data_IF_460253332330
#
_entry.id   IF_460253332330
#
_cell.length_a   1.000
_cell.length_b   1.000
_cell.length_c   1.000
_cell.angle_alpha   90.00
_cell.angle_beta   90.00
_cell.angle_gamma   90.00
#
_symmetry.space_group_name_H-M   'P 1'
#
loop_
_entity.id
_entity.type
_entity.pdbx_description
1 polymer ?
#
# COMPACT_ATOMS: atom_id res chain seq x y z
N UNK A 1 29.88 -12.94 -5.06
CA UNK A 1 29.22 -13.74 -3.89
C UNK A 1 27.69 -13.23 -4.03
N UNK A 2 27.19 -14.02 -3.39
CA UNK A 2 25.64 -13.26 -2.96
C UNK A 2 25.96 -12.56 -1.57
N UNK A 3 25.11 -11.02 -2.01
CA UNK A 3 24.93 -9.84 -0.72
C UNK A 3 23.57 -9.92 -0.11
N UNK A 4 24.41 -9.15 1.41
CA UNK A 4 23.12 -9.22 2.10
C UNK A 4 23.30 -7.94 2.09
N UNK A 5 22.74 -7.17 1.87
CA UNK A 5 22.28 -5.48 1.65
C UNK A 5 22.11 -5.00 2.48
N UNK A 6 21.45 -5.69 3.66
CA UNK A 6 21.03 -4.88 4.83
C UNK A 6 21.40 -5.89 6.10
N UNK A 7 21.11 -5.04 7.47
CA UNK A 7 20.91 -6.26 8.73
C UNK A 7 19.42 -6.96 8.54
N UNK A 8 19.71 -8.18 9.05
CA UNK A 8 18.18 -9.01 9.31
C UNK A 8 17.31 -8.05 9.90
N UNK A 9 16.29 -8.14 9.77
CA UNK A 9 14.96 -7.30 10.66
C UNK A 9 14.24 -8.06 11.78
N UNK A 10 14.54 -7.40 12.69
CA UNK A 10 14.38 -7.88 13.86
C UNK A 10 12.99 -8.46 14.14
N UNK A 11 12.51 -9.33 14.00
CA UNK A 11 11.51 -10.37 14.37
C UNK A 11 11.62 -11.06 16.18
N UNK A 12 10.29 -10.75 16.37
CA UNK A 12 10.36 -11.09 17.90
C UNK A 12 9.71 -13.08 17.90
N UNK A 13 10.75 -13.94 18.49
CA UNK A 13 10.18 -15.27 18.76
C UNK A 13 9.17 -15.17 19.66
N UNK A 14 7.75 -15.59 19.18
CA UNK A 14 6.60 -15.56 19.67
C UNK A 14 6.82 -16.37 20.87
N UNK A 15 7.27 -17.69 20.22
CA UNK A 15 7.74 -19.30 21.45
C UNK A 15 9.02 -18.91 22.02
N UNK A 16 9.31 -17.61 22.55
CA UNK A 16 10.95 -17.76 23.51
C UNK A 16 10.48 -16.98 24.47
N UNK A 17 10.73 -16.47 25.51
CA UNK A 17 11.07 -16.06 26.89
C UNK A 17 9.56 -14.77 26.72
N UNK A 18 8.93 -14.20 27.53
CA UNK A 18 8.10 -13.06 27.12
C UNK A 18 9.19 -12.01 26.97
N UNK A 19 8.69 -11.18 26.30
CA UNK A 19 9.20 -9.84 25.58
C UNK A 19 9.16 -8.59 26.88
N UNK A 20 10.47 -8.57 27.96
CA UNK A 20 10.76 -7.57 28.91
C UNK A 20 10.17 -5.94 28.19
N UNK A 21 9.75 -5.03 29.14
CA UNK A 21 9.47 -4.20 28.63
C UNK A 21 11.00 -2.96 28.27
N UNK A 22 12.18 -3.78 28.73
CA UNK A 22 13.09 -3.64 27.81
C UNK A 22 13.19 -3.87 26.61
N UNK A 23 13.27 -5.35 26.24
CA UNK A 23 13.23 -5.99 24.40
C UNK A 23 12.37 -5.02 24.03
N UNK A 24 10.94 -4.76 24.44
CA UNK A 24 10.15 -3.92 23.96
C UNK A 24 10.59 -2.21 23.74
N UNK A 25 11.65 -2.27 24.10
CA UNK A 25 12.12 -0.38 23.96
C UNK A 25 12.98 -0.70 22.85
N UNK A 26 14.07 -1.54 23.07
CA UNK A 26 15.04 -1.92 22.25
C UNK A 26 14.77 -2.30 20.80
N UNK A 27 13.77 -3.19 20.65
CA UNK A 27 12.72 -3.84 18.98
C UNK A 27 11.91 -2.66 18.39
N UNK A 28 11.80 -1.43 19.30
CA UNK A 28 11.12 -0.51 18.98
C UNK A 28 11.81 0.80 18.47
N UNK A 29 13.02 0.73 19.41
CA UNK A 29 14.56 1.99 18.77
C UNK A 29 14.83 0.54 17.68
N UNK A 30 15.11 -0.21 17.17
CA UNK A 30 15.72 -0.89 15.73
C UNK A 30 14.29 -0.68 14.92
N UNK A 31 13.56 -0.90 15.27
CA UNK A 31 12.06 -0.81 14.28
C UNK A 31 12.36 0.65 13.98
N UNK A 32 12.80 2.17 14.81
CA UNK A 32 12.71 3.17 14.67
C UNK A 32 13.66 3.46 13.78
N UNK A 33 14.85 2.78 14.19
CA UNK A 33 16.29 3.45 13.29
C UNK A 33 15.98 2.99 12.01
N UNK A 34 15.16 1.98 11.61
CA UNK A 34 15.25 1.35 10.39
C UNK A 34 13.89 2.36 9.18
N UNK A 35 13.04 2.54 9.77
CA UNK A 35 11.85 3.33 9.41
C UNK A 35 11.58 5.30 9.89
N UNK A 36 13.15 5.65 10.37
CA UNK A 36 13.63 7.08 10.49
C UNK A 36 13.20 7.60 9.33
N UNK A 37 12.66 8.87 9.20
CA UNK A 37 13.10 10.00 8.15
C UNK A 37 14.61 10.28 7.92
N UNK A 38 15.26 9.83 7.53
CA UNK A 38 16.72 10.28 7.63
C UNK A 38 16.66 11.66 7.65
N UNK A 39 17.58 12.12 8.43
CA UNK A 39 17.46 13.71 9.04
C UNK A 39 17.53 14.77 8.58
N UNK A 40 17.67 14.23 7.10
CA UNK A 40 17.41 15.31 5.96
C UNK A 40 16.38 14.87 5.10
N UNK A 41 15.05 15.38 5.61
CA UNK A 41 13.80 15.59 4.88
C UNK A 41 13.91 16.66 3.37
N UNK A 42 14.62 16.99 3.30
CA UNK A 42 14.46 18.22 1.92
C UNK A 42 13.90 17.05 0.39
N UNK A 43 13.76 17.34 0.01
CA UNK A 43 13.28 17.34 -1.73
C UNK A 43 14.37 17.24 -2.31
N UNK A 44 15.52 17.74 -2.39
CA UNK A 44 16.56 16.82 -2.73
C UNK A 44 17.15 15.67 -2.23
N UNK A 45 16.91 15.48 -0.72
CA UNK A 45 17.58 14.07 -0.31
C UNK A 45 16.93 12.54 -0.33
N UNK A 46 15.60 13.07 -0.33
CA UNK A 46 14.46 12.18 -0.58
C UNK A 46 14.64 11.84 -2.17
N UNK A 47 14.93 12.51 -2.84
CA UNK A 47 15.38 12.01 -4.47
C UNK A 47 16.49 11.99 -4.90
N UNK A 48 17.31 11.94 -4.08
CA UNK A 48 18.29 11.06 -3.95
C UNK A 48 18.49 9.73 -3.13
N UNK A 49 17.54 9.62 -1.73
CA UNK A 49 17.70 8.23 -1.23
C UNK A 49 16.99 7.44 -2.45
N UNK A 50 15.78 7.77 -2.72
CA UNK A 50 15.40 7.66 -4.30
C UNK A 50 16.21 6.79 -5.05
N UNK A 51 16.84 7.85 -5.10
CA UNK A 51 17.78 7.26 -6.82
C UNK A 51 18.79 5.91 -6.23
N UNK A 52 19.18 6.61 -4.55
CA UNK A 52 20.35 5.30 -4.65
C UNK A 52 19.40 4.07 -4.75
N UNK A 53 18.43 3.65 -3.96
CA UNK A 53 17.41 2.29 -4.10
C UNK A 53 17.71 1.93 -5.46
N UNK A 54 17.19 2.62 -6.62
CA UNK A 54 17.80 1.74 -8.11
C UNK A 54 18.92 2.15 -8.44
N UNK A 55 20.01 2.87 -7.86
CA UNK A 55 21.44 2.77 -7.86
C UNK A 55 21.98 1.19 -7.66
N UNK A 56 21.42 1.07 -5.72
CA UNK A 56 22.26 -0.04 -5.82
C UNK A 56 22.85 -1.57 -6.15
N UNK A 57 21.59 -2.25 -6.85
CA UNK A 57 21.99 -3.00 -7.61
C UNK A 57 22.88 -2.75 -8.85
N UNK A 58 23.27 -1.94 -9.31
CA UNK A 58 23.88 -2.11 -10.24
C UNK A 58 25.62 -1.65 -10.10
N UNK A 59 25.68 -0.94 -8.64
CA UNK A 59 26.74 -0.97 -7.91
C UNK A 59 27.42 -2.09 -7.50
N UNK A 60 26.66 -3.12 -6.80
CA UNK A 60 26.94 -4.61 -6.18
C UNK A 60 27.06 -5.30 -7.42
N UNK A 61 26.41 -5.25 -8.72
CA UNK A 61 26.35 -5.49 -10.10
C UNK A 61 28.50 -5.49 -10.25
N UNK A 62 28.50 -3.95 -10.78
CA UNK A 62 30.07 -3.80 -10.60
C UNK A 62 30.88 -3.82 -9.60
N UNK A 63 30.48 -4.40 -8.42
CA UNK A 63 31.41 -4.67 -7.52
C UNK A 63 31.49 -6.54 -7.49
N UNK A 64 31.23 -7.11 -8.53
CA UNK A 64 30.95 -8.77 -8.44
C UNK A 64 30.05 -9.50 -8.02
N UNK A 65 29.18 -8.65 -7.49
CA UNK A 65 28.17 -9.55 -6.77
C UNK A 65 26.92 -10.05 -7.71
N UNK A 66 27.09 -11.48 -7.56
CA UNK A 66 26.17 -12.41 -7.94
C UNK A 66 24.71 -12.27 -8.09
N UNK A 67 24.10 -11.76 -7.08
CA UNK A 67 22.49 -11.49 -6.58
C UNK A 67 22.51 -10.88 -4.93
N UNK A 68 21.69 -10.47 -4.74
CA UNK A 68 21.33 -10.02 -3.45
C UNK A 68 19.84 -10.99 -2.70
N UNK A 69 20.37 -11.09 -1.18
CA UNK A 69 19.17 -11.90 -0.80
C UNK A 69 18.68 -10.91 -0.02
N UNK A 70 16.93 -10.87 -0.02
CA UNK A 70 16.53 -9.67 0.57
C UNK A 70 15.71 -10.76 2.09
N UNK A 71 15.93 -10.49 2.97
CA UNK A 71 14.82 -10.70 4.04
C UNK A 71 13.33 -10.76 3.70
N UNK A 72 13.01 -12.07 4.23
CA UNK A 72 11.37 -12.24 4.46
C UNK A 72 10.53 -10.80 5.15
N UNK A 73 11.20 -10.41 6.40
CA UNK A 73 10.99 -9.68 7.40
C UNK A 73 9.64 -10.20 8.29
N UNK A 74 9.69 -11.40 8.39
CA UNK A 74 8.66 -12.34 8.84
C UNK A 74 8.77 -13.28 9.39
N UNK A 75 8.36 -13.66 10.75
CA UNK A 75 8.25 -15.06 11.21
C UNK A 75 7.87 -16.22 10.61
N UNK A 76 8.30 -17.71 11.33
CA UNK A 76 7.37 -18.79 10.90
C UNK A 76 7.99 -19.16 9.31
N UNK A 77 9.01 -18.67 9.06
CA UNK A 77 9.13 -18.96 7.38
C UNK A 77 8.45 -18.40 6.59
N UNK A 78 7.67 -17.39 6.86
CA UNK A 78 7.06 -16.50 5.91
C UNK A 78 8.07 -15.55 5.16
N UNK A 79 7.39 -15.64 3.43
CA UNK A 79 7.82 -14.77 2.87
C UNK A 79 7.22 -13.00 2.79
N UNK A 80 8.18 -12.75 2.21
CA UNK A 80 7.37 -11.19 1.45
C UNK A 80 7.79 -10.98 0.12
N UNK A 81 6.31 -10.53 -0.64
CA UNK A 81 7.06 -10.52 -1.79
C UNK A 81 6.85 -9.18 -2.23
N UNK A 82 7.82 -8.30 -3.43
CA UNK A 82 7.51 -7.07 -3.68
C UNK A 82 7.90 -6.89 -4.56
N UNK A 83 7.75 -5.87 -5.62
CA UNK A 83 8.20 -5.21 -7.01
C UNK A 83 7.47 -4.91 -7.63
N UNK A 84 8.45 -3.79 -9.20
CA UNK A 84 7.83 -3.20 -9.43
C UNK A 84 8.25 -3.49 -11.14
N UNK A 85 7.04 -3.49 -11.86
CA UNK A 85 7.23 -3.68 -13.39
C UNK A 85 8.04 -2.79 -14.23
N UNK A 86 8.14 -1.39 -13.66
CA UNK A 86 9.01 -0.48 -14.31
C UNK A 86 10.51 -0.52 -14.43
N UNK A 87 11.04 -1.35 -14.01
CA UNK A 87 12.39 -1.83 -14.03
C UNK A 87 12.96 -3.37 -13.78
N UNK A 88 13.54 -3.77 -14.29
CA UNK A 88 14.47 -5.32 -14.63
C UNK A 88 15.45 -4.79 -13.68
N UNK A 89 15.84 -5.44 -12.33
CA UNK A 89 17.03 -5.19 -11.84
C UNK A 89 18.37 -5.88 -12.50
N UNK A 90 19.32 -5.46 -12.41
CA UNK A 90 20.74 -5.92 -13.36
C UNK A 90 21.49 -7.26 -12.37
N UNK A 91 20.88 -7.81 -11.34
CA UNK A 91 21.14 -8.94 -10.64
C UNK A 91 19.70 -9.32 -10.06
N UNK A 92 19.84 -10.95 -10.04
CA UNK A 92 18.78 -11.86 -9.25
C UNK A 92 18.93 -11.27 -7.47
N UNK A 93 17.36 -10.98 -7.62
CA UNK A 93 16.86 -11.45 -6.07
C UNK A 93 16.29 -12.06 -5.71
N UNK A 94 16.80 -12.76 -4.60
CA UNK A 94 16.01 -14.12 -3.65
C UNK A 94 15.64 -13.14 -2.59
N UNK A 95 14.31 -13.24 -2.20
CA UNK A 95 13.85 -13.31 -0.84
C UNK A 95 13.70 -14.21 0.25
N UNK A 96 14.31 -14.52 1.05
CA UNK A 96 14.40 -16.17 1.88
C UNK A 96 13.97 -15.74 2.96
N UNK A 97 13.34 -16.56 3.86
CA UNK A 97 12.68 -16.43 5.52
C UNK A 97 13.84 -15.20 5.91
N UNK A 98 12.72 -14.86 7.47
CA UNK A 98 13.91 -14.20 8.04
C UNK A 98 14.87 -14.75 8.83
N UNK A 99 14.85 -15.87 9.14
CA UNK A 99 15.52 -17.34 10.19
C UNK A 99 16.50 -17.45 9.34
N UNK A 100 16.54 -17.73 7.86
CA UNK A 100 17.42 -18.12 7.26
C UNK A 100 18.51 -17.20 7.21
N UNK A 101 17.93 -15.93 6.52
CA UNK A 101 19.09 -14.29 6.71
C UNK A 101 19.37 -14.03 7.67
N UNK A 102 18.73 -14.02 8.73
CA UNK A 102 19.55 -14.08 10.57
C UNK A 102 20.73 -14.54 10.08
N UNK A 103 20.47 -16.37 10.16
CA UNK A 103 21.49 -17.45 10.28
C UNK A 103 22.51 -16.81 9.47
N UNK A 104 22.35 -16.65 8.39
CA UNK A 104 23.68 -16.52 7.75
C UNK A 104 24.38 -14.80 7.64
N UNK A 105 23.72 -14.15 8.34
CA UNK A 105 23.96 -13.05 9.15
C UNK A 105 25.31 -13.30 10.14
N UNK A 106 24.59 -14.05 11.15
CA UNK A 106 25.44 -14.75 12.00
C UNK A 106 26.54 -15.64 11.76
N UNK A 107 26.24 -16.46 10.72
CA UNK A 107 27.93 -17.02 10.16
C UNK A 107 28.99 -16.16 9.95
N UNK A 108 28.06 -14.79 8.90
CA UNK A 108 29.23 -14.26 8.45
C UNK A 108 30.00 -13.63 9.27
N UNK A 109 28.74 -13.08 10.63
CA UNK A 109 29.74 -12.35 11.85
C UNK A 109 30.81 -12.91 12.33
N UNK A 110 30.21 -14.60 12.67
CA UNK A 110 31.25 -15.11 13.13
C UNK A 110 32.90 -15.79 12.10
N UNK A 111 32.91 -14.77 11.19
CA UNK A 111 33.98 -15.39 10.66
C UNK A 111 33.64 -16.91 9.23
N UNK A 112 32.49 -17.36 9.38
CA UNK A 112 32.12 -18.34 8.55
C UNK A 112 31.67 -17.36 6.95
N UNK A 113 32.12 -18.50 6.00
CA UNK A 113 31.95 -18.38 4.69
C UNK A 113 30.51 -19.10 3.98
N UNK A 114 29.57 -18.43 4.08
CA UNK A 114 28.53 -19.54 3.62
C UNK A 114 28.46 -19.84 2.53
N UNK A 115 27.93 -21.03 1.76
CA UNK A 115 28.00 -21.37 0.35
C UNK A 115 26.61 -21.53 0.06
N UNK A 116 26.55 -20.88 -0.78
CA UNK A 116 24.50 -21.03 -1.56
C UNK A 116 24.89 -21.18 -2.90
N UNK A 117 23.74 -22.15 -3.36
CA UNK A 117 23.54 -22.56 -4.65
C UNK A 117 22.10 -22.44 -4.46
N UNK A 118 21.25 -21.26 -5.91
CA UNK A 118 20.00 -20.86 -6.26
C UNK A 118 19.80 -20.68 -7.78
N UNK A 119 18.28 -21.18 -7.92
CA UNK A 119 18.34 -21.53 -9.18
C UNK A 119 17.15 -20.52 -9.36
N UNK A 120 16.84 -19.62 -10.35
CA UNK A 120 16.33 -18.60 -10.87
C UNK A 120 15.68 -18.55 -11.86
N UNK A 121 14.51 -19.21 -12.09
CA UNK A 121 13.49 -19.05 -13.70
C UNK A 121 12.72 -18.30 -13.96
N UNK A 122 12.71 -17.13 -14.19
CA UNK A 122 11.98 -15.76 -14.44
C UNK A 122 11.51 -15.76 -16.15
N UNK A 123 10.48 -15.41 -16.52
CA UNK A 123 9.88 -15.42 -17.76
C UNK A 123 9.46 -13.98 -17.69
N UNK A 124 9.82 -12.96 -18.46
CA UNK A 124 9.29 -11.67 -18.59
C UNK A 124 8.90 -11.45 -20.30
N UNK A 125 7.39 -10.98 -19.99
CA UNK A 125 6.88 -11.11 -21.34
C UNK A 125 7.53 -9.49 -22.25
N UNK A 126 7.76 -10.08 -23.47
CA UNK A 126 8.30 -8.38 -24.14
C UNK A 126 6.62 -7.97 -24.33
N UNK A 127 5.80 -8.27 -24.24
CA UNK A 127 4.83 -6.82 -24.42
C UNK A 127 3.90 -6.87 -23.14
N UNK A 128 3.67 -5.27 -23.44
CA UNK A 128 2.47 -4.82 -22.04
C UNK A 128 1.61 -5.64 -22.05
N UNK A 129 0.82 -6.23 -21.06
CA UNK A 129 -0.38 -7.06 -21.20
C UNK A 129 -1.53 -5.78 -21.12
N UNK A 130 -2.53 -5.45 -21.32
CA UNK A 130 -3.62 -4.55 -21.08
C UNK A 130 -4.28 -4.88 -19.80
N UNK A 131 -4.78 -4.18 -19.01
CA UNK A 131 -5.61 -3.98 -17.85
C UNK A 131 -6.41 -3.00 -17.37
N UNK A 132 -7.49 -3.64 -16.75
CA UNK A 132 -8.76 -2.06 -16.59
C UNK A 132 -8.78 -2.30 -15.43
N UNK A 133 -9.24 -0.95 -14.70
CA UNK A 133 -9.87 -0.60 -13.50
C UNK A 133 -11.59 -0.99 -13.88
N UNK A 134 -12.02 -1.49 -12.96
CA UNK A 134 -13.38 -1.90 -12.87
C UNK A 134 -14.28 -0.79 -12.24
N UNK A 135 -15.47 -0.38 -12.96
CA UNK A 135 -16.31 1.20 -12.16
C UNK A 135 -17.29 0.85 -12.94
N UNK A 136 -17.80 1.06 -11.58
CA UNK A 136 -19.41 1.01 -11.45
C UNK A 136 -20.02 2.32 -10.64
N UNK A 137 -21.02 2.72 -10.77
CA UNK A 137 -21.67 4.24 -10.35
C UNK A 137 -23.06 4.06 -9.79
N UNK A 138 -23.65 4.85 -8.64
CA UNK A 138 -25.30 5.15 -8.37
C UNK A 138 -24.83 6.58 -8.99
N UNK A 139 -25.65 6.63 -9.93
CA UNK A 139 -25.52 8.35 -10.40
C UNK A 139 -26.38 9.31 -9.14
N UNK A 140 -26.05 10.28 -9.05
CA UNK A 140 -26.74 11.23 -7.72
C UNK A 140 -27.81 11.77 -8.76
N UNK A 141 -28.61 12.76 -7.55
CA UNK A 141 -30.06 13.23 -7.86
C UNK A 141 -29.82 14.60 -8.46
N UNK A 142 -29.08 15.25 -7.33
CA UNK A 142 -29.03 17.11 -7.51
C UNK A 142 -27.80 17.19 -8.55
N UNK A 143 -26.56 16.92 -8.00
CA UNK A 143 -25.57 17.04 -8.48
C UNK A 143 -24.41 16.06 -9.67
N UNK A 144 -25.17 15.46 -10.14
CA UNK A 144 -24.34 13.71 -11.37
C UNK A 144 -23.08 14.19 -11.68
N UNK A 145 -22.38 15.14 -11.81
CA UNK A 145 -21.21 15.74 -12.22
C UNK A 145 -20.10 15.93 -11.27
N UNK A 146 -20.70 15.68 -9.56
CA UNK A 146 -19.65 15.51 -8.62
C UNK A 146 -19.68 14.70 -8.18
N UNK A 147 -18.57 13.59 -7.91
CA UNK A 147 -18.63 12.57 -7.53
C UNK A 147 -17.81 11.99 -6.31
N UNK A 148 -18.00 11.60 -5.84
CA UNK A 148 -17.61 10.50 -4.00
C UNK A 148 -17.07 9.09 -4.76
N UNK A 149 -16.05 9.20 -4.77
CA UNK A 149 -15.05 7.89 -5.48
C UNK A 149 -14.91 6.74 -3.83
N UNK A 150 -15.46 5.45 -3.53
CA UNK A 150 -14.85 4.14 -3.27
C UNK A 150 -14.30 3.58 -3.58
N UNK A 151 -12.72 3.33 -3.52
CA UNK A 151 -12.19 2.42 -4.02
C UNK A 151 -11.67 1.32 -3.14
N UNK A 152 -10.90 0.34 -3.56
CA UNK A 152 -10.13 -0.69 -3.41
C UNK A 152 -9.01 -1.49 -4.82
N UNK A 153 -7.87 -2.33 -4.44
CA UNK A 153 -7.48 -2.28 -5.79
C UNK A 153 -8.23 -4.19 -6.01
N UNK A 154 -8.03 -4.93 -7.03
CA UNK A 154 -8.44 -6.36 -7.27
C UNK A 154 -7.36 -6.78 -7.57
N UNK A 155 -6.04 -6.50 -7.98
CA UNK A 155 -4.49 -7.16 -8.12
C UNK A 155 -4.22 -7.93 -7.02
N UNK A 156 -3.64 -8.53 -6.85
CA UNK A 156 -2.58 -9.40 -5.35
C UNK A 156 -1.34 -9.53 -5.92
N UNK A 157 -0.25 -9.80 -5.47
CA UNK A 157 1.10 -11.13 -5.12
C UNK A 157 0.59 -12.29 -5.34
N UNK A 158 1.39 -13.41 -5.85
CA UNK A 158 1.32 -14.33 -6.76
C UNK A 158 1.59 -15.40 -5.33
N UNK A 159 1.91 -15.01 -3.89
CA UNK A 159 2.62 -15.75 -3.39
C UNK A 159 1.57 -16.68 -2.08
N UNK A 160 0.14 -16.01 -2.18
CA UNK A 160 -0.65 -16.56 -1.57
C UNK A 160 -2.12 -16.32 -1.98
N UNK A 161 -3.48 -15.96 -1.98
CA UNK A 161 -4.64 -15.86 -3.21
C UNK A 161 -5.17 -14.05 -2.45
N UNK A 162 -4.53 -12.99 -1.84
CA UNK A 162 -4.88 -11.62 -2.32
C UNK A 162 -5.96 -11.52 -1.45
N UNK A 163 -6.05 -12.51 -0.45
CA UNK A 163 -7.15 -11.87 0.16
C UNK A 163 -7.27 -10.70 1.33
N UNK A 164 -6.37 -10.65 1.93
CA UNK A 164 -6.68 -9.25 2.71
C UNK A 164 -6.17 -8.03 2.45
N UNK A 165 -5.28 -8.60 1.00
CA UNK A 165 -4.46 -7.49 0.18
C UNK A 165 -5.14 -7.49 -1.34
N UNK A 166 -5.59 -7.31 -1.96
CA UNK A 166 -6.76 -6.70 -1.44
C UNK A 166 -8.39 -7.01 -1.76
N UNK A 167 -8.11 -8.52 -1.60
CA UNK A 167 -10.09 -8.95 -2.17
C UNK A 167 -10.51 -8.71 -0.65
N UNK A 168 -10.66 -8.61 0.39
CA UNK A 168 -10.97 -7.55 1.50
C UNK A 168 -11.66 -6.17 1.05
N UNK A 169 -11.00 -5.49 0.83
CA UNK A 169 -11.38 -4.21 0.69
C UNK A 169 -11.99 -3.97 -0.90
N UNK A 170 -11.71 -5.16 -1.58
CA UNK A 170 -12.79 -5.03 -3.43
C UNK A 170 -13.80 -5.69 -2.34
N UNK A 171 -14.64 -6.86 -1.73
CA UNK A 171 -15.41 -7.37 -1.44
C UNK A 171 -16.19 -6.21 -0.48
N UNK A 172 -15.34 -5.25 0.47
CA UNK A 172 -16.03 -4.41 1.17
C UNK A 172 -16.85 -3.17 0.27
N UNK A 173 -15.91 -2.87 -1.25
CA UNK A 173 -16.60 -1.94 -2.57
C UNK A 173 -17.80 -2.31 -2.67
N UNK A 174 -17.67 -3.32 -3.59
CA UNK A 174 -18.92 -4.19 -3.71
C UNK A 174 -20.61 -4.36 -2.96
N UNK A 175 -20.22 -4.52 -1.57
CA UNK A 175 -20.56 -4.62 -0.49
C UNK A 175 -21.61 -3.16 0.00
N UNK A 176 -20.39 -2.13 -0.10
CA UNK A 176 -21.10 -0.96 0.22
C UNK A 176 -22.27 -0.76 -0.81
N UNK A 177 -21.54 -0.73 -2.50
CA UNK A 177 -22.10 -0.39 -3.70
C UNK A 177 -23.55 -0.93 -2.82
N UNK A 178 -24.06 -2.43 -3.33
CA UNK A 178 -25.01 -3.75 -3.02
C UNK A 178 -26.69 -2.59 -1.62
N UNK A 179 -25.65 -2.12 -0.77
CA UNK A 179 -26.32 -1.52 0.38
C UNK A 179 -26.53 -0.13 -0.06
N UNK A 180 -25.75 0.43 -1.05
CA UNK A 180 -26.60 1.62 -1.09
C UNK A 180 -27.60 1.42 -2.22
N UNK A 181 -27.29 0.55 -3.02
CA UNK A 181 -28.25 0.34 -4.18
C UNK A 181 -29.53 -0.34 -3.60
N UNK A 182 -29.74 -1.10 -2.35
CA UNK A 182 -30.64 -1.99 -1.80
C UNK A 182 -31.40 -0.65 -1.18
N UNK A 183 -30.62 0.07 -0.67
CA UNK A 183 -31.54 0.69 0.66
C UNK A 183 -32.73 1.87 -0.04
N UNK A 184 -32.43 2.07 -1.35
CA UNK A 184 -33.86 3.06 -2.22
C UNK A 184 -32.67 4.64 -2.06
N UNK A 185 -32.11 4.76 -1.58
CA UNK A 185 -31.82 6.12 -1.34
C UNK A 185 -31.37 7.05 -2.56
N UNK A 186 -30.68 7.57 -2.84
CA UNK A 186 -30.44 8.72 -3.80
C UNK A 186 -29.96 9.82 -3.30
N UNK A 187 -28.59 9.47 -3.76
CA UNK A 187 -27.52 10.75 -2.99
C UNK A 187 -27.59 11.60 -4.06
N UNK A 188 -26.95 12.81 -3.55
CA UNK A 188 -27.23 14.26 -4.42
C UNK A 188 -25.80 14.12 -5.56
N UNK A 189 -24.70 13.62 -4.99
CA UNK A 189 -23.31 13.71 -6.23
C UNK A 189 -23.94 12.23 -6.23
N UNK A 190 -22.78 11.80 -7.28
CA UNK A 190 -22.67 10.51 -7.73
C UNK A 190 -21.71 9.57 -7.10
N UNK A 191 -21.79 8.70 -6.23
CA UNK A 191 -21.00 7.76 -5.89
C UNK A 191 -20.79 6.73 -6.74
N UNK A 192 -19.12 6.63 -7.23
CA UNK A 192 -18.74 5.62 -7.99
C UNK A 192 -17.30 4.87 -7.24
N UNK A 193 -17.68 4.08 -7.99
CA UNK A 193 -17.36 2.47 -6.70
C UNK A 193 -16.03 1.93 -8.28
N UNK A 194 -14.88 1.88 -7.22
CA UNK A 194 -13.72 1.15 -8.30
C UNK A 194 -13.01 -0.01 -7.46
N UNK A 195 -12.64 -0.71 -8.30
CA UNK A 195 -11.70 -1.53 -8.16
C UNK A 195 -10.50 -1.28 -9.40
N UNK A 196 -9.53 -0.73 -8.72
CA UNK A 196 -8.08 -0.63 -9.10
C UNK A 196 -7.61 -2.19 -9.57
N UNK A 197 -6.53 -1.71 -10.99
CA UNK A 197 -5.71 -3.17 -11.07
C UNK A 197 -4.17 -2.49 -10.65
N UNK A 198 -3.49 -3.04 -10.57
CA UNK A 198 -2.11 -3.02 -10.67
C UNK A 198 -1.35 -1.48 -9.86
N UNK A 199 -2.07 -1.80 -8.63
CA UNK A 199 -1.86 -1.04 -6.76
C UNK A 199 -0.20 -1.53 -6.74
N UNK A 200 -0.36 -3.31 -6.82
CA UNK A 200 1.07 -3.56 -6.15
C UNK A 200 1.99 -3.18 -7.19
N UNK A 201 2.08 -3.33 -8.33
CA UNK A 201 3.27 -2.86 -9.33
C UNK A 201 3.47 -1.28 -9.28
N UNK A 202 2.63 -0.50 -8.48
CA UNK A 202 2.83 0.85 -8.04
C UNK A 202 1.62 2.01 -8.65
N UNK A 203 0.94 1.46 -8.31
CA UNK A 203 -0.38 2.16 -8.49
C UNK A 203 -1.23 2.41 -9.93
N UNK A 204 -0.59 1.45 -11.01
CA UNK A 204 -0.69 1.98 -12.12
C UNK A 204 -2.29 2.53 -12.31
N UNK A 205 -2.96 1.42 -12.34
CA UNK A 205 -4.88 1.80 -12.41
C UNK A 205 -5.27 3.27 -11.91
N UNK A 206 -4.82 3.61 -10.67
CA UNK A 206 -5.35 4.59 -10.15
C UNK A 206 -4.79 5.74 -10.47
N UNK A 207 -2.83 5.61 -10.85
CA UNK A 207 -2.48 6.49 -11.49
C UNK A 207 -3.11 6.92 -12.71
N UNK A 208 -3.19 6.14 -13.94
CA UNK A 208 -3.95 6.18 -15.07
C UNK A 208 -5.73 7.12 -14.99
N UNK A 209 -6.06 6.37 -13.99
CA UNK A 209 -7.47 7.01 -13.68
C UNK A 209 -7.27 8.27 -13.24
N UNK A 210 -6.68 9.03 -12.28
CA UNK A 210 -6.46 10.40 -11.46
C UNK A 210 -5.84 11.10 -13.25
N UNK A 211 -4.60 10.57 -14.23
CA UNK A 211 -4.40 11.33 -14.80
C UNK A 211 -5.50 11.97 -16.00
N UNK A 212 -6.36 10.48 -16.36
CA UNK A 212 -7.63 10.79 -17.36
C UNK A 212 -8.49 11.80 -16.93
N UNK A 213 -8.54 12.05 -15.83
CA UNK A 213 -9.49 12.55 -14.96
C UNK A 213 -9.65 14.36 -14.60
N UNK A 214 -7.67 14.48 -15.14
CA UNK A 214 -7.57 15.39 -13.93
C UNK A 214 -7.85 16.70 -14.46
N UNK A 215 -8.45 16.99 -15.96
CA UNK A 215 -9.21 17.87 -15.57
C UNK A 215 -10.68 18.80 -15.38
N UNK A 216 -11.08 17.47 -15.03
CA UNK A 216 -12.09 16.93 -13.95
C UNK A 216 -12.04 16.86 -12.40
N UNK A 217 -10.65 16.80 -12.01
CA UNK A 217 -10.32 16.62 -10.86
C UNK A 217 -10.97 17.25 -9.93
N UNK A 218 -11.14 18.78 -9.81
CA UNK A 218 -12.12 19.74 -9.25
C UNK A 218 -13.78 19.32 -9.41
N UNK A 219 -14.23 18.25 -9.69
CA UNK A 219 -15.58 18.08 -9.22
C UNK A 219 -15.40 16.71 -8.48
N UNK A 220 -14.50 16.15 -7.76
CA UNK A 220 -14.22 15.02 -7.45
C UNK A 220 -14.19 15.17 -6.03
N UNK A 221 -15.26 15.25 -5.01
CA UNK A 221 -15.76 15.71 -3.92
C UNK A 221 -14.61 14.75 -2.70
N UNK A 222 -13.79 13.18 -2.69
CA UNK A 222 -13.43 12.85 -2.27
C UNK A 222 -13.40 11.54 -2.96
N UNK A 223 -11.64 10.72 -2.75
CA UNK A 223 -11.54 9.57 -2.59
C UNK A 223 -11.51 8.80 -1.38
N UNK A 224 -12.19 7.60 -1.22
CA UNK A 224 -12.27 7.03 0.37
C UNK A 224 -11.60 5.48 -0.43
N UNK A 225 -10.52 4.71 0.35
CA UNK A 225 -9.93 3.53 0.15
C UNK A 225 -9.99 2.92 1.07
N UNK A 226 -9.72 1.74 0.86
CA UNK A 226 -9.87 0.28 2.19
C UNK A 226 -8.75 -0.67 1.50
N UNK A 227 -7.81 -0.47 2.14
CA UNK A 227 -6.71 -1.17 1.59
C UNK A 227 -5.58 -1.56 3.25
N UNK A 228 -5.95 -2.43 4.19
CA UNK A 228 -5.42 -2.35 5.15
C UNK A 228 -6.00 -3.83 5.88
N UNK A 229 -6.02 -4.88 4.81
CA UNK A 229 -6.59 -6.37 5.59
C UNK A 229 -8.24 -6.18 5.91
N UNK A 230 -8.35 -7.18 6.44
CA UNK A 230 -9.97 -7.83 6.91
C UNK A 230 -10.27 -7.26 7.68
N UNK A 231 -9.59 -6.17 8.08
CA UNK A 231 -10.62 -5.95 10.09
C UNK A 231 -11.60 -4.78 9.71
N UNK A 232 -12.19 -4.67 10.83
CA UNK A 232 -13.20 -3.28 11.06
C UNK A 232 -12.89 -1.91 10.48
N UNK A 233 -13.58 -1.14 10.08
CA UNK A 233 -13.30 0.07 9.85
C UNK A 233 -13.06 0.76 11.29
N UNK A 234 -12.19 1.43 12.19
CA UNK A 234 -11.99 1.88 13.72
C UNK A 234 -11.74 3.48 13.12
N UNK A 235 -11.90 4.09 11.67
CA UNK A 235 -11.73 5.65 11.78
C UNK A 235 -11.45 6.15 10.80
N UNK A 236 -10.22 7.13 10.64
CA UNK A 236 -10.34 8.51 9.46
C UNK A 236 -8.76 8.80 9.89
N UNK A 237 -7.85 8.72 9.08
CA UNK A 237 -6.87 9.33 9.35
C UNK A 237 -6.49 10.69 8.08
N UNK A 238 -6.76 12.09 8.86
CA UNK A 238 -6.47 12.87 7.89
C UNK A 238 -5.71 13.85 6.69
N UNK A 239 -5.12 12.26 6.32
CA UNK A 239 -3.95 12.73 5.55
C UNK A 239 -3.34 14.08 5.43
N UNK A 240 -3.05 14.78 6.34
CA UNK A 240 -2.35 15.80 6.44
C UNK A 240 -3.63 17.25 6.16
N UNK A 241 -4.89 16.81 6.30
CA UNK A 241 -5.58 18.46 5.93
C UNK A 241 -6.67 18.28 8.15
N UNK A 242 -5.66 18.48 8.85
CA UNK A 242 -6.25 19.12 9.95
C UNK A 242 -7.08 19.54 10.15
N UNK A 243 -7.57 20.63 8.92
CA UNK A 243 -8.90 21.53 8.83
C UNK A 243 -10.02 20.67 8.81
N UNK A 244 -10.16 19.41 8.89
CA UNK A 244 -11.55 18.34 8.28
C UNK A 244 -11.91 17.88 9.49
N UNK A 245 -10.84 17.48 10.48
CA UNK A 245 -11.08 17.24 11.91
C UNK A 245 -12.65 17.18 12.36
N UNK A 246 -13.61 18.01 12.19
CA UNK A 246 -14.53 18.16 13.00
C UNK A 246 -15.14 17.74 12.05
N UNK A 247 -15.62 18.24 10.85
CA UNK A 247 -16.17 17.21 9.62
C UNK A 247 -15.75 15.90 9.57
N UNK A 248 -14.97 15.24 9.96
CA UNK A 248 -15.22 13.50 9.83
C UNK A 248 -15.50 13.64 11.05
N UNK A 249 -15.55 13.80 12.02
CA UNK A 249 -16.16 13.42 13.18
C UNK A 249 -17.98 13.67 13.25
N UNK A 250 -17.97 14.41 12.79
CA UNK A 250 -19.83 14.34 11.84
C UNK A 250 -20.00 13.86 11.13
N UNK A 251 -19.28 13.50 10.05
CA UNK A 251 -19.24 12.41 8.73
C UNK A 251 -19.31 11.08 9.61
N UNK A 252 -18.62 10.18 10.81
CA UNK A 252 -18.68 8.96 11.33
C UNK A 252 -19.44 9.11 12.36
N UNK A 253 -20.08 10.16 13.17
CA UNK A 253 -21.41 10.48 13.73
C UNK A 253 -22.34 9.03 13.75
N UNK A 254 -22.63 8.86 12.63
CA UNK A 254 -23.62 7.81 12.20
C UNK A 254 -23.56 6.42 12.86
N UNK A 255 -22.27 6.01 12.52
CA UNK A 255 -21.42 5.02 12.77
C UNK A 255 -20.55 4.65 13.99
N UNK A 256 -20.40 5.65 14.72
CA UNK A 256 -19.80 5.29 16.13
C UNK A 256 -20.30 4.54 17.02
N UNK A 257 -21.65 4.06 16.94
CA UNK A 257 -22.02 2.53 17.58
C UNK A 257 -21.24 1.79 16.81
N UNK A 258 -20.45 1.68 15.77
CA UNK A 258 -20.05 0.54 15.59
C UNK A 258 -18.15 0.48 15.96
N UNK A 259 -18.14 1.51 16.50
CA UNK A 259 -16.56 1.76 17.21
C UNK A 259 -15.79 2.61 15.37
N UNK A 260 -16.34 2.93 15.08
CA UNK A 260 -15.78 3.70 13.80
C UNK A 260 -16.14 5.22 13.88
N UNK A 261 -15.27 5.58 14.85
CA UNK A 261 -15.70 7.56 14.98
C UNK A 261 -14.18 7.86 15.32
N UNK A 262 -13.12 7.36 15.61
CA UNK A 262 -12.13 7.78 15.68
C UNK A 262 -11.21 8.73 14.63
N UNK A 263 -11.03 9.97 14.87
CA UNK A 263 -10.22 10.85 13.81
C UNK A 263 -9.08 10.97 14.17
N UNK A 264 -8.02 10.55 13.58
CA UNK A 264 -6.59 10.91 13.77
C UNK A 264 -5.99 12.04 13.36
N UNK A 265 -4.70 12.58 13.14
CA UNK A 265 -4.12 13.69 12.78
C UNK A 265 -2.93 12.62 12.00
N UNK A 266 -3.19 11.72 10.89
CA UNK A 266 -2.24 11.01 10.32
C UNK A 266 -2.38 10.64 8.83
N UNK A 267 -1.07 10.46 8.25
CA UNK A 267 -0.98 10.10 7.09
C UNK A 267 -0.95 8.92 6.97
N UNK A 268 -1.64 8.34 5.85
CA UNK A 268 -1.26 6.99 5.30
C UNK A 268 -0.60 6.55 3.83
N UNK A 269 0.57 5.82 3.66
CA UNK A 269 0.75 5.75 2.36
C UNK A 269 0.38 4.27 1.72
N UNK A 270 1.35 3.77 0.33
CA UNK A 270 0.98 2.82 -0.09
C UNK A 270 -0.53 1.85 -0.74
N UNK A 271 -1.60 2.67 -1.19
CA UNK A 271 -2.35 2.92 -2.02
C UNK A 271 -3.08 3.78 -2.76
N UNK A 272 -3.96 3.33 -3.49
CA UNK A 272 -4.65 4.28 -4.90
C UNK A 272 -5.02 5.39 -4.22
N UNK A 273 -5.71 5.94 -2.97
CA UNK A 273 -6.24 7.51 -2.96
C UNK A 273 -4.70 8.39 -3.14
N UNK A 274 -3.26 8.05 -3.33
CA UNK A 274 -2.23 8.91 -3.66
C UNK A 274 -2.52 9.25 -4.70
N UNK A 275 -2.58 8.28 -5.99
CA UNK A 275 -3.00 9.25 -7.11
C UNK A 275 -3.70 10.03 -7.24
N UNK A 276 -4.36 10.60 -6.39
CA UNK A 276 -5.14 11.74 -6.39
C UNK A 276 -4.71 13.16 -6.09
N UNK A 277 -3.73 12.61 -4.76
CA UNK A 277 -3.36 14.28 -4.40
C UNK A 277 -2.91 15.27 -4.86
N UNK A 278 -2.18 14.70 -6.08
CA UNK A 278 -1.13 15.61 -6.83
C UNK A 278 -2.04 16.75 -7.79
N UNK A 279 -3.74 16.29 -8.03
CA UNK A 279 -4.84 16.84 -8.67
C UNK A 279 -5.48 17.49 -7.74
N UNK A 280 -4.93 17.85 -6.26
CA UNK A 280 -5.70 18.56 -4.94
C UNK A 280 -6.99 17.67 -4.48
N UNK A 281 -7.32 16.42 -5.23
CA UNK A 281 -8.39 15.60 -4.68
C UNK A 281 -8.31 15.66 -3.25
N UNK A 282 -8.98 15.44 -2.36
CA UNK A 282 -8.87 14.76 -1.24
C UNK A 282 -8.78 13.70 -1.28
N UNK A 283 -7.88 12.49 -0.95
CA UNK A 283 -7.73 11.30 -0.66
C UNK A 283 -7.58 10.78 0.72
N UNK A 284 -8.34 9.43 0.81
CA UNK A 284 -8.08 9.13 2.34
C UNK A 284 -7.86 7.23 1.89
N UNK A 285 -7.23 7.18 3.13
CA UNK A 285 -7.36 5.42 2.96
C UNK A 285 -8.01 5.42 4.35
N UNK A 286 -9.16 4.59 4.79
CA UNK A 286 -9.52 3.79 6.03
C UNK A 286 -8.75 3.09 7.05
N UNK A 287 -8.39 3.88 8.49
CA UNK A 287 -8.36 3.28 9.48
C UNK A 287 -8.74 1.69 10.03
N UNK A 288 -7.98 0.83 9.71
CA UNK A 288 -8.96 -0.70 10.44
C UNK A 288 -8.03 -1.24 11.29
N UNK A 289 -8.63 -2.04 11.81
CA UNK A 289 -8.22 -3.28 13.15
C UNK A 289 -7.19 -3.92 12.29
N UNK A 290 -5.92 -4.28 12.80
CA UNK A 290 -4.80 -4.75 12.16
C UNK A 290 -5.44 -6.45 11.83
N UNK A 291 -5.98 -7.09 12.35
CA UNK A 291 -6.33 -8.51 12.39
C UNK A 291 -5.21 -9.67 11.76
N UNK A 292 -4.04 -9.54 12.01
CA UNK A 292 -2.66 -9.82 11.82
C UNK A 292 -2.04 -9.16 10.26
N UNK A 293 -2.54 -8.24 9.93
CA UNK A 293 -2.15 -7.81 8.58
C UNK A 293 -0.26 -7.79 8.31
N UNK A 294 0.58 -7.63 9.60
CA UNK A 294 1.37 -7.40 9.62
C UNK A 294 2.15 -9.01 8.96
N UNK A 295 0.83 -9.95 8.97
CA UNK A 295 1.88 -11.47 9.09
C UNK A 295 1.48 -11.89 7.38
N UNK A 296 -0.16 -11.37 7.00
CA UNK A 296 -0.85 -12.12 5.82
C UNK A 296 -0.28 -11.14 4.70
N UNK A 297 0.15 -10.06 4.87
CA UNK A 297 0.72 -8.73 3.94
C UNK A 297 1.57 -9.16 2.99
N UNK A 298 1.26 -9.21 1.57
CA UNK A 298 2.10 -9.88 0.71
C UNK A 298 2.89 -11.08 0.92
N UNK A 299 2.35 -11.73 1.48
CA UNK A 299 2.60 -13.14 2.50
C UNK A 299 1.82 -14.47 1.76
N UNK A 300 2.66 -16.04 1.58
CA UNK A 300 1.60 -17.15 1.51
C UNK A 300 0.26 -17.35 2.58
N UNK A 301 0.51 -16.87 3.72
CA UNK A 301 -0.23 -16.70 4.53
C UNK A 301 -1.68 -15.52 4.46
N UNK A 302 -1.47 -14.84 3.19
CA UNK A 302 -3.17 -14.26 2.56
C UNK A 302 -3.71 -14.91 2.33
N UNK A 303 -4.30 -15.85 2.71
CA UNK A 303 -5.42 -17.03 2.19
C UNK A 303 -6.72 -16.62 2.47
N UNK A 304 -7.82 -17.03 1.81
CA UNK A 304 -9.22 -16.53 2.37
C UNK A 304 -9.87 -17.14 3.73
N UNK A 305 -9.56 -17.81 4.66
CA UNK A 305 -9.55 -18.17 6.39
C UNK A 305 -9.16 -17.18 7.26
N UNK A 306 -8.52 -16.23 6.65
CA UNK A 306 -7.80 -14.77 6.86
C UNK A 306 -9.01 -13.68 6.58
N UNK A 307 -10.06 -14.23 6.40
CA UNK A 307 -11.25 -13.35 5.95
C UNK A 307 -12.34 -13.23 7.29
N UNK A 308 -12.31 -12.00 8.28
CA UNK A 308 -13.25 -12.44 9.16
C UNK A 308 -14.60 -11.44 8.75
N UNK A 309 -15.64 -12.54 8.07
CA UNK A 309 -16.75 -12.04 8.04
C UNK A 309 -17.92 -11.13 8.56
N UNK A 310 -17.89 -10.86 10.10
CA UNK A 310 -18.33 -9.96 10.89
C UNK A 310 -17.31 -8.31 10.68
N UNK A 311 -16.48 -8.26 10.70
CA UNK A 311 -15.66 -7.19 10.09
C UNK A 311 -15.71 -6.57 8.73
N UNK A 312 -15.77 -7.77 8.18
CA UNK A 312 -15.86 -6.79 6.48
C UNK A 312 -17.76 -6.31 6.17
N UNK A 313 -18.02 -7.15 7.20
CA UNK A 313 -20.20 -6.72 7.15
C UNK A 313 -19.69 -4.96 7.93
N UNK A 314 -18.96 -4.85 8.53
CA UNK A 314 -18.98 -3.67 9.70
C UNK A 314 -18.46 -2.54 8.34
N UNK A 315 -17.31 -3.07 8.18
CA UNK A 315 -16.64 -2.02 7.44
C UNK A 315 -17.52 -1.38 5.90
N UNK A 316 -18.38 -2.49 5.10
CA UNK A 316 -19.07 -1.99 4.30
C UNK A 316 -20.31 -1.24 4.67
N UNK A 317 -20.94 -1.32 5.72
CA UNK A 317 -21.47 -0.19 6.55
C UNK A 317 -20.94 1.00 6.84
N UNK A 318 -19.68 1.06 7.39
CA UNK A 318 -19.27 2.12 8.10
C UNK A 318 -18.96 3.11 6.23
N UNK A 319 -18.33 2.04 4.99
CA UNK A 319 -17.80 2.98 3.67
C UNK A 319 -19.35 3.25 3.12
N UNK A 320 -20.15 2.54 2.86
CA UNK A 320 -21.65 2.65 2.75
C UNK A 320 -22.12 4.46 3.39
N UNK A 321 -21.90 4.30 4.37
CA UNK A 321 -22.76 5.55 4.95
C UNK A 321 -21.97 7.29 5.38
N UNK A 322 -20.33 6.45 5.37
CA UNK A 322 -19.71 7.63 5.04
C UNK A 322 -19.52 8.18 3.59
N UNK A 323 -19.98 7.30 2.37
CA UNK A 323 -19.88 8.13 1.41
C UNK A 323 -20.94 8.30 1.25
N UNK A 324 -21.88 8.03 1.58
CA UNK A 324 -23.51 8.63 1.59
C UNK A 324 -23.39 10.12 2.24
N UNK A 325 -22.71 10.15 2.88
CA UNK A 325 -22.78 11.41 3.84
C UNK A 325 -22.41 12.71 3.24
N UNK A 326 -20.95 11.94 2.43
CA UNK A 326 -19.69 12.87 1.52
C UNK A 326 -20.83 13.16 0.52
N UNK A 327 -21.42 12.63 -0.29
CA UNK A 327 -22.30 13.02 -1.30
C UNK A 327 -23.12 13.19 -1.27
N UNK A 328 -23.75 14.09 -0.12
CA UNK A 328 -25.21 14.93 0.32
C UNK A 328 -24.57 15.84 1.33
N UNK A 329 -23.10 16.33 1.34
CA UNK A 329 -22.31 17.64 1.75
C UNK A 329 -23.15 18.99 1.17
N UNK A 330 -23.53 19.72 1.71
CA UNK A 330 -23.78 20.95 1.00
C UNK A 330 -22.65 21.75 -0.10
N UNK A 331 -21.56 21.61 0.42
CA UNK A 331 -20.53 21.87 -0.67
C UNK A 331 -19.51 20.73 -0.69
N UNK A 332 -18.41 20.86 -1.68
CA UNK A 332 -17.33 19.98 -2.12
C UNK A 332 -16.45 20.51 -0.85
N UNK A 333 -15.63 19.25 -0.67
CA UNK A 333 -14.42 19.73 0.83
C UNK A 333 -13.72 20.41 -0.09
N UNK A 334 -13.07 21.33 0.72
CA UNK A 334 -11.81 21.93 0.34
C UNK A 334 -10.36 21.51 -0.50
N UNK A 335 -9.92 21.87 -1.33
CA UNK A 335 -9.15 21.08 -2.17
C UNK A 335 -7.81 21.26 -1.72
N UNK A 336 -6.90 20.67 -1.92
CA UNK A 336 -5.78 20.18 -1.25
C UNK A 336 -4.66 20.94 -2.81
N UNK A 337 -3.50 21.43 -2.33
CA UNK A 337 -2.47 21.70 -2.94
C UNK A 337 -2.33 21.20 -4.23
N UNK A 338 -2.14 21.78 -5.82
CA UNK A 338 -1.66 20.80 -6.79
C UNK A 338 -0.29 20.69 -6.60
N UNK A 339 0.14 20.03 -7.16
CA UNK A 339 1.75 19.03 -7.19
C UNK A 339 1.78 18.64 -8.45
N UNK A 340 3.11 18.52 -9.38
CA UNK A 340 3.51 17.63 -10.63
C UNK A 340 3.40 16.37 -10.30
N UNK A 341 2.90 15.38 -10.83
CA UNK A 341 2.98 14.37 -11.07
C UNK A 341 4.95 13.77 -11.15
N UNK A 342 5.19 13.13 -9.50
CA UNK A 342 6.82 13.03 -9.64
C UNK A 342 6.89 11.86 -10.00
N UNK A 343 7.51 11.44 -11.06
CA UNK A 343 8.06 10.10 -11.78
C UNK A 343 8.41 9.59 -10.78
N UNK A 344 8.54 7.98 -10.39
CA UNK A 344 9.57 6.80 -9.70
C UNK A 344 10.70 7.15 -11.03
N UNK A 345 11.91 7.00 -10.68
CA UNK A 345 13.27 6.74 -11.13
C UNK A 345 13.46 5.13 -11.75
N UNK A 346 13.35 5.18 -12.94
CA UNK A 346 13.55 3.70 -13.22
C UNK A 346 14.77 3.35 -13.41
N UNK A 347 15.66 4.39 -14.30
CA UNK A 347 17.08 4.10 -14.51
C UNK A 347 17.94 4.68 -13.72
N UNK A 348 19.13 3.64 -13.59
CA UNK A 348 20.24 3.88 -12.81
C UNK A 348 20.88 5.46 -13.29
N UNK A 349 21.91 5.62 -12.01
CA UNK A 349 22.20 7.21 -12.25
C UNK A 349 23.27 7.02 -13.71
N UNK A 350 23.94 8.40 -14.07
CA UNK A 350 25.11 8.24 -15.53
C UNK A 350 26.27 7.58 -14.90
N UNK A 351 26.89 6.98 -15.59
CA UNK A 351 27.84 5.91 -15.11
C UNK A 351 27.84 4.56 -14.53
N UNK A 352 26.33 4.77 -14.06
CA UNK A 352 25.95 2.74 -13.37
C UNK A 352 25.14 2.05 -14.40
N UNK A 353 24.92 2.89 -15.61
CA UNK A 353 24.18 1.70 -16.57
C UNK A 353 25.38 1.14 -17.37
N UNK A 354 25.63 -0.51 -16.64
CA UNK A 354 26.21 -1.03 -17.58
C UNK A 354 25.18 -1.47 -19.19
N UNK A 355 26.47 -1.49 -20.03
CA UNK A 355 25.65 -1.94 -21.07
C UNK A 355 25.10 -2.70 -20.96
N UNK A 356 23.48 -2.73 -21.15
CA UNK A 356 22.42 -3.83 -21.24
C UNK A 356 22.85 -4.78 -22.48
N UNK A 357 22.81 -6.02 -22.43
CA UNK A 357 23.25 -6.44 -23.91
C UNK A 357 22.22 -6.35 -24.57
N UNK A 358 22.24 -6.09 -25.89
CA UNK A 358 21.22 -5.40 -26.67
C UNK A 358 20.16 -6.52 -26.87
N UNK A 359 19.04 -6.24 -26.56
CA UNK A 359 17.99 -7.08 -26.55
C UNK A 359 16.99 -7.20 -27.47
#
# INVERSE_FOLDING_TARGET
>A
AWVLPRAPYPVWNPDGPEMTAEDSTRLKEQLRLRSLPTADTSTAAVAARRQFTVDLPYILKSAGALGTLVDGAKEHGLLTMSGSPTRVAPLPNLVISNEDYALLARLIDAGTTPRLEGRVDNRLGRTPVQQWNTVAEIRGSELPGQVVILGAHLDSWDLGTGTTDNGTGSMVVLEAARAIAQSGLKPKRTIRFILFSGEEQGLLGSRAYAQAHAATADSIQAVLVLDNGTGAITGQALQGRKELEGLWKELLAPVARLDADSVRDASKTGTDHLSFLPYGVPGFNFDQLRRGYNHTHHSQSDTYDKAVAGDLKQAAAVMAVTAYELANLPRLLPRGPKSPVVPVPTRPSPGLATAQPER
#
